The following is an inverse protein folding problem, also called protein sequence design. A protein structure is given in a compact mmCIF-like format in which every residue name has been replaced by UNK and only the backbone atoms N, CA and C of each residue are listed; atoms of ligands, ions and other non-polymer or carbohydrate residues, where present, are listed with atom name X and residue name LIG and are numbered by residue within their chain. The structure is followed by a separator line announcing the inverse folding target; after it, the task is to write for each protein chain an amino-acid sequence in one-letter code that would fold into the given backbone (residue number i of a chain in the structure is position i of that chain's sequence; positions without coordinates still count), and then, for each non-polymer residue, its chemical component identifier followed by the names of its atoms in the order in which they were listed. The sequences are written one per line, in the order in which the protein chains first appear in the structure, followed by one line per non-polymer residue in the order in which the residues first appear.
data_IF_168415718159
#
_entry.id   IF_168415718159
#
_cell.length_a   1.000
_cell.length_b   1.000
_cell.length_c   1.000
_cell.angle_alpha   90.00
_cell.angle_beta   90.00
_cell.angle_gamma   90.00
#
_symmetry.space_group_name_H-M   'P 1'
#
loop_
_entity.id
_entity.type
_entity.pdbx_description
1 polymer ?
#
# COMPACT_ATOMS: atom_id res chain seq x y z
N UNK A 1 -36.30 -47.56 9.86
CA UNK A 1 -36.11 -46.03 10.30
C UNK A 1 -36.62 -45.78 8.69
N UNK A 2 -38.04 -44.73 9.32
CA UNK A 2 -39.13 -44.51 8.13
C UNK A 2 -38.63 -42.63 7.66
N UNK A 3 -39.01 -43.04 6.55
CA UNK A 3 -38.86 -41.41 5.51
C UNK A 3 -39.19 -40.40 5.89
N UNK A 4 -40.29 -40.45 7.45
CA UNK A 4 -40.91 -39.55 8.03
C UNK A 4 -40.17 -38.71 8.90
N UNK A 5 -38.90 -39.42 9.47
CA UNK A 5 -38.46 -38.79 10.43
C UNK A 5 -36.64 -37.45 9.42
N UNK A 6 -36.51 -38.02 8.13
CA UNK A 6 -35.51 -36.96 7.58
C UNK A 6 -36.36 -35.58 6.81
N UNK A 7 -37.94 -35.19 7.32
CA UNK A 7 -38.34 -34.64 6.63
C UNK A 7 -38.70 -33.21 7.77
N UNK A 8 -38.53 -33.84 9.43
CA UNK A 8 -38.84 -32.78 10.22
C UNK A 8 -37.17 -32.33 10.53
N UNK A 9 -36.12 -32.91 9.89
CA UNK A 9 -34.74 -32.32 10.42
C UNK A 9 -34.78 -31.36 9.51
N UNK A 10 -34.86 -31.09 8.28
CA UNK A 10 -34.74 -30.24 6.91
C UNK A 10 -35.85 -28.79 7.16
N UNK A 11 -36.91 -28.89 7.95
CA UNK A 11 -37.76 -27.58 7.93
C UNK A 11 -36.88 -27.17 9.39
N UNK A 12 -36.23 -27.55 10.19
CA UNK A 12 -35.50 -26.32 11.83
C UNK A 12 -34.71 -26.23 10.89
N UNK A 13 -33.90 -26.82 9.79
CA UNK A 13 -32.31 -26.56 9.53
C UNK A 13 -32.82 -24.96 8.70
N UNK A 14 -33.61 -25.04 7.86
CA UNK A 14 -33.93 -23.59 7.02
C UNK A 14 -34.11 -22.75 7.79
N UNK A 15 -35.49 -22.40 9.29
CA UNK A 15 -35.52 -21.63 9.84
C UNK A 15 -34.64 -20.85 10.95
N UNK A 16 -33.30 -21.78 11.20
CA UNK A 16 -32.58 -20.75 11.48
C UNK A 16 -31.41 -20.18 10.67
N UNK A 17 -31.65 -20.11 9.46
CA UNK A 17 -30.71 -19.08 8.09
C UNK A 17 -31.56 -17.69 8.11
N UNK A 18 -33.28 -17.84 8.32
CA UNK A 18 -33.79 -16.73 8.60
C UNK A 18 -33.75 -15.67 8.85
N UNK A 19 -33.04 -15.91 10.08
CA UNK A 19 -33.17 -14.84 11.65
C UNK A 19 -31.73 -14.19 11.71
N UNK A 20 -30.76 -14.70 10.56
CA UNK A 20 -29.22 -14.39 10.94
C UNK A 20 -28.96 -13.22 10.52
N UNK A 21 -29.73 -12.12 9.33
CA UNK A 21 -29.52 -11.48 8.35
C UNK A 21 -29.47 -9.91 8.79
N UNK A 22 -29.91 -9.38 10.14
CA UNK A 22 -29.23 -8.14 9.96
C UNK A 22 -28.76 -7.65 11.87
N UNK A 23 -26.95 -8.07 11.10
CA UNK A 23 -26.12 -7.63 11.42
C UNK A 23 -25.64 -6.23 11.49
N UNK A 24 -26.61 -5.31 11.86
CA UNK A 24 -25.88 -3.66 11.37
C UNK A 24 -23.85 -3.72 11.63
N UNK A 25 -23.70 -3.88 10.03
CA UNK A 25 -22.55 -3.43 9.74
C UNK A 25 -21.81 -2.13 10.57
N UNK A 26 -21.67 -2.33 11.33
CA UNK A 26 -20.90 -0.99 12.55
C UNK A 26 -20.13 -0.47 11.72
N UNK A 27 -20.44 0.77 10.97
CA UNK A 27 -19.11 1.70 10.35
C UNK A 27 -18.56 2.41 11.75
N UNK A 28 -17.51 1.89 12.00
CA UNK A 28 -17.02 2.16 12.92
C UNK A 28 -16.19 3.57 12.44
N UNK A 29 -16.57 5.30 12.35
CA UNK A 29 -16.08 5.42 12.90
C UNK A 29 -14.75 5.65 13.51
N UNK A 30 -13.59 5.86 12.83
CA UNK A 30 -12.51 5.51 13.20
C UNK A 30 -12.28 6.62 14.15
N UNK A 31 -11.98 6.92 15.04
CA UNK A 31 -11.32 7.83 16.33
C UNK A 31 -10.23 8.73 15.49
N UNK A 32 -10.38 9.88 15.18
CA UNK A 32 -8.98 10.59 14.67
C UNK A 32 -8.02 10.92 15.82
N UNK A 33 -7.19 10.03 15.43
CA UNK A 33 -5.95 10.21 16.79
C UNK A 33 -4.97 10.60 16.31
N UNK A 34 -4.39 11.73 17.10
CA UNK A 34 -3.55 13.02 16.93
C UNK A 34 -1.89 12.04 16.18
N UNK A 35 -1.29 12.07 15.18
CA UNK A 35 -0.36 11.64 14.93
C UNK A 35 0.67 11.80 16.08
N UNK A 36 1.86 11.20 16.11
CA UNK A 36 3.03 11.53 17.20
C UNK A 36 4.17 11.91 16.55
N UNK A 37 4.44 12.36 16.93
CA UNK A 37 5.74 13.34 16.64
C UNK A 37 7.29 13.17 17.12
N UNK A 38 8.54 13.23 16.33
CA UNK A 38 9.84 13.08 16.92
C UNK A 38 10.02 11.70 17.54
N UNK A 39 10.18 10.55 16.53
CA UNK A 39 10.56 9.45 16.38
C UNK A 39 11.68 9.48 16.33
N UNK A 40 12.37 9.07 17.45
CA UNK A 40 14.61 9.28 16.78
C UNK A 40 14.78 8.15 16.61
N UNK A 41 14.06 6.96 16.65
CA UNK A 41 15.08 5.81 15.81
C UNK A 41 14.48 6.02 14.09
N UNK A 42 13.71 6.75 14.07
CA UNK A 42 12.90 7.05 12.31
C UNK A 42 14.03 7.06 10.91
N UNK A 43 14.43 5.66 10.51
CA UNK A 43 14.86 6.65 9.28
C UNK A 43 13.88 7.66 7.95
N UNK A 44 14.82 7.95 7.34
CA UNK A 44 14.41 9.37 7.06
C UNK A 44 14.77 9.79 5.61
N UNK A 45 15.89 8.50 5.20
CA UNK A 45 16.90 8.84 3.61
C UNK A 45 16.11 8.75 2.23
N UNK A 46 14.67 8.74 2.61
CA UNK A 46 13.62 8.97 0.91
C UNK A 46 13.47 10.76 1.11
N UNK A 47 14.22 11.40 0.31
CA UNK A 47 14.43 12.89 0.39
C UNK A 47 14.95 13.39 -1.00
N UNK A 48 13.82 14.25 -1.70
CA UNK A 48 14.46 14.37 -2.65
C UNK A 48 13.60 16.03 -3.03
N UNK A 49 13.34 16.87 -2.21
CA UNK A 49 12.58 18.20 -2.25
C UNK A 49 11.09 18.24 -2.24
N UNK A 50 10.72 19.95 -2.50
CA UNK A 50 9.55 20.14 -2.20
C UNK A 50 8.69 19.40 -3.25
N UNK A 51 9.05 19.18 -4.77
CA UNK A 51 8.11 19.53 -5.77
C UNK A 51 8.54 17.74 -6.44
N UNK A 52 8.52 16.13 -5.54
CA UNK A 52 8.71 15.40 -5.95
C UNK A 52 7.37 14.70 -7.15
N UNK A 53 8.28 14.25 -8.15
CA UNK A 53 7.23 13.38 -9.23
C UNK A 53 7.47 12.06 -8.72
N UNK A 54 6.81 10.98 -7.83
CA UNK A 54 6.94 9.65 -7.48
C UNK A 54 6.69 8.83 -8.38
N UNK A 55 7.86 7.95 -8.58
CA UNK A 55 7.73 6.95 -9.88
C UNK A 55 7.51 5.17 -9.53
N UNK A 56 6.94 4.86 -8.88
CA UNK A 56 6.86 3.03 -8.35
C UNK A 56 6.90 2.44 -9.10
N UNK A 57 8.19 1.46 -9.66
CA UNK A 57 8.45 0.89 -10.57
C UNK A 57 9.74 0.07 -10.41
N UNK A 58 9.78 -1.14 -11.21
CA UNK A 58 10.66 -1.98 -11.17
C UNK A 58 11.74 -1.49 -11.75
N UNK A 59 12.29 -0.42 -11.72
CA UNK A 59 13.81 -0.11 -12.20
C UNK A 59 14.87 -0.73 -12.20
N UNK A 60 15.56 -1.82 -11.45
CA UNK A 60 16.72 -2.66 -12.32
C UNK A 60 16.33 -4.10 -12.88
N UNK A 61 15.08 -4.05 -13.16
CA UNK A 61 14.24 -5.91 -13.86
C UNK A 61 14.86 -6.84 -12.72
N UNK A 62 14.63 -6.56 -11.45
CA UNK A 62 14.89 -7.95 -10.28
C UNK A 62 13.82 -7.99 -9.77
N UNK A 63 12.33 -7.61 -10.13
CA UNK A 63 11.21 -8.39 -9.97
C UNK A 63 10.86 -7.80 -9.23
N UNK A 64 10.87 -6.78 -8.11
CA UNK A 64 10.36 -6.42 -7.04
C UNK A 64 10.06 -4.32 -7.32
N UNK A 65 9.81 -3.42 -6.90
CA UNK A 65 9.51 -2.66 -6.76
C UNK A 65 9.99 -1.20 -6.08
N UNK A 66 11.51 -0.88 -7.20
CA UNK A 66 11.52 0.39 -6.45
C UNK A 66 10.91 1.78 -6.25
N UNK A 67 11.90 2.72 -5.69
CA UNK A 67 11.27 4.30 -6.22
C UNK A 67 12.40 5.31 -6.93
N UNK A 68 11.63 5.84 -8.23
CA UNK A 68 12.35 6.33 -9.09
C UNK A 68 11.80 7.96 -8.21
N UNK A 69 12.01 9.12 -8.11
CA UNK A 69 11.71 9.93 -7.87
C UNK A 69 12.28 10.89 -8.53
N UNK A 70 11.56 12.21 -9.50
CA UNK A 70 11.91 13.09 -10.37
C UNK A 70 11.65 14.56 -9.31
N UNK A 71 12.49 15.17 -9.14
CA UNK A 71 12.21 16.39 -8.28
C UNK A 71 12.86 17.78 -9.26
N UNK A 72 12.40 18.58 -9.98
CA UNK A 72 12.57 19.87 -10.69
C UNK A 72 13.26 21.07 -10.39
N UNK A 73 13.13 21.30 -9.35
CA UNK A 73 12.92 22.27 -8.55
C UNK A 73 14.41 22.25 -7.63
N UNK A 74 14.30 23.31 -7.18
CA UNK A 74 15.99 23.75 -6.02
C UNK A 74 15.89 23.64 -4.86
N UNK A 75 16.42 23.03 -4.09
CA UNK A 75 17.86 22.70 -4.33
C UNK A 75 18.25 21.34 -5.08
N UNK A 76 17.08 20.19 -4.83
CA UNK A 76 17.44 18.83 -4.81
C UNK A 76 17.22 18.38 -6.65
N UNK A 77 17.58 19.17 -7.71
CA UNK A 77 17.46 19.53 -9.18
C UNK A 77 17.66 17.86 -9.47
N UNK A 78 16.96 16.49 -10.28
CA UNK A 78 17.46 15.72 -10.17
C UNK A 78 16.59 14.48 -10.31
N UNK A 79 16.82 13.43 -11.04
CA UNK A 79 15.92 12.28 -11.04
C UNK A 79 17.01 11.08 -10.09
N UNK A 80 16.32 10.64 -9.03
CA UNK A 80 16.82 9.66 -8.06
C UNK A 80 16.22 8.23 -8.20
N UNK A 81 17.10 7.31 -8.30
CA UNK A 81 16.84 6.06 -7.83
C UNK A 81 16.83 5.32 -6.53
N UNK A 82 16.06 4.79 -5.74
CA UNK A 82 16.08 4.26 -4.57
C UNK A 82 15.80 2.85 -4.81
N UNK A 83 16.73 1.97 -4.39
CA UNK A 83 16.51 0.34 -4.57
C UNK A 83 15.93 -0.24 -3.35
N UNK A 84 15.25 -0.97 -3.40
CA UNK A 84 14.05 -1.91 -2.12
C UNK A 84 15.42 -3.35 -2.34
N UNK A 85 15.65 -2.73 -1.03
CA UNK A 85 16.60 -4.27 -0.55
C UNK A 85 15.33 -5.40 0.17
N UNK A 86 14.43 -4.97 0.28
CA UNK A 86 13.58 -6.27 0.95
C UNK A 86 12.92 -7.52 0.23
N UNK A 87 13.26 -7.24 -1.55
CA UNK A 87 12.70 -8.07 -2.20
C UNK A 87 11.07 -7.84 -2.30
N UNK A 88 10.69 -8.31 -2.99
CA UNK A 88 8.68 -8.23 -3.84
C UNK A 88 8.12 -8.85 -2.94
N UNK A 89 6.75 -7.82 -2.09
CA UNK A 89 5.77 -8.05 -1.26
C UNK A 89 6.33 -8.04 0.47
N UNK A 90 7.67 -7.29 0.49
CA UNK A 90 7.36 -6.10 1.35
C UNK A 90 6.76 -5.09 1.77
N UNK A 91 5.62 -4.67 2.91
CA UNK A 91 4.72 -3.81 3.24
C UNK A 91 5.08 -2.36 3.32
N UNK A 92 6.10 -2.58 3.86
CA UNK A 92 7.12 -0.92 4.31
C UNK A 92 8.54 -1.30 3.70
N UNK A 93 9.08 -1.67 2.87
CA UNK A 93 10.33 -1.47 2.86
C UNK A 93 11.47 -0.51 2.97
N UNK A 94 12.24 -0.38 3.63
CA UNK A 94 13.30 0.86 3.84
C UNK A 94 14.07 0.55 2.59
N UNK A 95 13.91 1.31 1.58
CA UNK A 95 14.84 1.75 0.38
C UNK A 95 16.20 2.27 1.01
N UNK A 96 17.42 1.76 0.04
CA UNK A 96 18.59 2.48 0.07
C UNK A 96 18.96 3.69 -0.19
N UNK A 97 20.11 4.41 0.11
CA UNK A 97 19.78 5.96 0.22
C UNK A 97 19.92 6.38 -1.69
N UNK A 98 19.09 7.58 -2.30
CA UNK A 98 19.14 7.98 -3.08
C UNK A 98 20.53 8.01 -4.03
N UNK A 99 20.85 7.70 -5.64
CA UNK A 99 21.35 7.49 -6.35
C UNK A 99 20.64 8.60 -7.40
N UNK A 100 21.11 9.73 -7.53
CA UNK A 100 20.78 10.56 -9.06
C UNK A 100 21.15 10.15 -9.83
N UNK A 101 20.08 10.27 -11.23
CA UNK A 101 21.10 9.27 -12.36
C UNK A 101 20.25 10.34 -13.45
N UNK A 102 19.38 11.41 -12.88
CA UNK A 102 19.45 12.01 -14.39
C UNK A 102 19.21 13.71 -13.67
N UNK A 103 18.71 14.64 -14.75
CA UNK A 103 18.25 15.80 -14.24
C UNK A 103 16.78 15.70 -13.84
N UNK A 104 16.00 16.77 -13.07
CA UNK A 104 14.66 17.18 -13.31
C UNK A 104 13.82 17.24 -14.19
N UNK A 105 12.69 16.69 -14.76
CA UNK A 105 11.62 16.90 -15.28
C UNK A 105 10.55 17.25 -15.02
N UNK A 106 9.40 17.77 -15.40
CA UNK A 106 8.19 18.17 -15.12
C UNK A 106 7.19 17.22 -15.54
N UNK A 107 6.43 17.02 -14.67
CA UNK A 107 5.22 16.16 -14.96
C UNK A 107 5.57 14.71 -15.60
N UNK A 108 6.42 14.10 -14.72
CA UNK A 108 6.81 12.88 -14.92
C UNK A 108 5.89 11.86 -14.88
N UNK A 109 5.91 11.06 -15.76
CA UNK A 109 4.84 10.27 -15.40
C UNK A 109 5.45 8.54 -16.21
N UNK A 110 4.67 7.35 -15.09
CA UNK A 110 5.00 6.21 -16.12
C UNK A 110 4.13 5.44 -17.34
N UNK A 111 4.57 5.24 -18.19
CA UNK A 111 3.60 5.09 -19.33
C UNK A 111 4.27 3.30 -19.49
N UNK A 112 3.16 3.06 -19.54
CA UNK A 112 3.28 1.37 -20.20
C UNK A 112 3.01 1.19 -21.49
N UNK A 113 3.61 0.24 -22.33
CA UNK A 113 3.17 0.00 -23.67
C UNK A 113 2.92 -1.48 -23.89
#
# INVERSE_FOLDING_TARGET
MTLSQMRISCALVCAAFLFGSMYPAKSRAESLERLQYNHPGLQVDLGVGLWAWPLPMDFDDDGDLDLVVVCPDKPYNGTYFFENPAGAGEKFPVFKPGVRISGGMQNARLSYV
#
